data_IF_910719172572
#
_entry.id   IF_910719172572
#
_cell.length_a   1.000
_cell.length_b   1.000
_cell.length_c   1.000
_cell.angle_alpha   90.00
_cell.angle_beta   90.00
_cell.angle_gamma   90.00
#
_symmetry.space_group_name_H-M   'P 1'
#
loop_
_entity.id
_entity.type
_entity.pdbx_description
1 polymer ?
#
# COMPACT_ATOMS: atom_id res chain seq x y z
N UNK A 1 2.99 3.09 -4.18
CA UNK A 1 3.25 4.54 -4.01
C UNK A 1 2.28 5.89 -3.67
N UNK A 2 1.77 6.74 -3.00
CA UNK A 2 0.82 7.31 -2.86
C UNK A 2 1.65 8.92 -3.59
N UNK A 3 0.68 9.49 -3.90
CA UNK A 3 0.64 11.30 -4.03
C UNK A 3 -0.11 11.57 -3.14
N UNK A 4 0.29 13.17 -2.70
CA UNK A 4 -0.35 13.98 -2.17
C UNK A 4 -0.77 15.08 -2.79
N UNK A 5 -1.64 15.59 -3.23
CA UNK A 5 -2.63 16.50 -3.84
C UNK A 5 -2.89 17.38 -3.09
N UNK A 6 -2.18 18.71 -3.31
CA UNK A 6 -3.07 20.27 -2.75
C UNK A 6 -3.68 20.85 -3.90
N UNK A 7 -4.41 21.71 -3.93
CA UNK A 7 -4.95 22.73 -4.74
C UNK A 7 -5.25 23.65 -3.98
N UNK A 8 -4.94 24.74 -4.36
CA UNK A 8 -5.05 26.36 -4.34
C UNK A 8 -4.96 27.60 -5.67
N UNK A 9 -5.70 28.29 -4.81
CA UNK A 9 -5.73 29.62 -5.68
C UNK A 9 -4.85 31.19 -5.59
N UNK A 10 -3.71 31.54 -6.43
CA UNK A 10 -3.58 32.81 -6.34
C UNK A 10 -3.03 33.80 -7.41
N UNK A 11 -3.91 34.83 -7.15
CA UNK A 11 -4.05 36.25 -8.12
C UNK A 11 -4.78 35.35 -9.36
N UNK A 12 -5.58 34.90 -8.84
CA UNK A 12 -6.49 34.81 -10.45
C UNK A 12 -5.85 32.67 -10.96
N UNK A 13 -4.76 32.61 -10.81
CA UNK A 13 -4.19 30.88 -11.10
C UNK A 13 -4.50 29.90 -10.22
N UNK A 14 -5.24 29.23 -11.00
CA UNK A 14 -5.75 27.73 -10.19
C UNK A 14 -4.07 26.95 -10.24
N UNK A 15 -3.66 26.61 -8.65
CA UNK A 15 -2.71 25.85 -8.82
C UNK A 15 -2.95 24.69 -8.03
N UNK A 16 -1.70 23.44 -8.52
CA UNK A 16 -1.96 21.52 -8.43
C UNK A 16 -0.93 21.48 -8.02
N UNK A 17 -0.79 20.87 -6.74
CA UNK A 17 0.66 20.67 -6.43
C UNK A 17 0.45 18.87 -5.89
N UNK A 18 1.10 18.31 -6.51
CA UNK A 18 1.18 16.73 -6.81
C UNK A 18 2.66 16.30 -6.54
N UNK A 19 2.99 15.72 -4.97
CA UNK A 19 3.86 15.71 -4.37
C UNK A 19 3.86 13.61 -4.66
N UNK A 20 4.96 13.07 -4.82
CA UNK A 20 4.90 11.61 -4.63
C UNK A 20 6.17 11.88 -3.74
N UNK A 21 6.27 10.42 -3.06
CA UNK A 21 7.47 10.01 -2.14
C UNK A 21 7.80 8.91 -2.54
N UNK A 22 9.68 8.46 -2.80
CA UNK A 22 9.89 6.91 -2.96
C UNK A 22 11.33 7.06 -1.86
N UNK A 23 10.48 6.06 -0.52
CA UNK A 23 11.38 6.31 0.65
C UNK A 23 11.82 4.56 0.13
N UNK A 24 13.19 4.75 0.68
CA UNK A 24 13.62 3.24 0.62
C UNK A 24 14.54 3.34 1.90
N UNK A 25 14.52 2.49 2.39
CA UNK A 25 15.36 1.97 4.40
C UNK A 25 15.84 0.65 3.69
N UNK A 26 17.34 1.45 4.10
CA UNK A 26 18.51 0.15 3.62
C UNK A 26 18.15 -0.98 1.98
N UNK A 27 17.98 0.44 1.37
CA UNK A 27 17.89 -0.01 0.07
C UNK A 27 16.16 -0.55 -0.60
N UNK A 28 15.71 -1.31 0.53
CA UNK A 28 13.78 -1.63 0.62
C UNK A 28 12.81 -0.45 0.06
N UNK A 29 12.03 -0.45 -0.49
CA UNK A 29 11.20 0.62 -0.84
C UNK A 29 9.93 0.28 0.05
N UNK A 30 9.52 1.36 1.05
CA UNK A 30 8.39 1.59 1.94
C UNK A 30 7.04 1.80 1.35
N UNK A 31 6.21 1.69 2.36
CA UNK A 31 4.74 2.60 1.78
C UNK A 31 4.60 3.18 2.70
N UNK A 32 4.47 4.51 2.71
CA UNK A 32 4.25 5.51 4.06
C UNK A 32 3.33 6.00 3.45
N UNK A 33 1.94 6.30 4.09
CA UNK A 33 1.13 7.30 3.34
C UNK A 33 1.64 8.32 4.58
N UNK A 34 1.98 9.48 3.82
CA UNK A 34 2.29 11.14 3.80
C UNK A 34 1.01 12.02 3.48
N UNK A 35 0.88 13.13 4.03
CA UNK A 35 0.13 13.85 3.66
C UNK A 35 1.12 15.37 3.38
N UNK A 36 1.03 16.26 3.35
CA UNK A 36 1.87 17.35 3.40
C UNK A 36 0.79 18.61 2.71
N UNK A 37 0.50 19.77 3.95
CA UNK A 37 -0.51 20.80 4.19
C UNK A 37 0.14 21.95 3.60
N UNK A 38 -0.45 22.73 3.65
CA UNK A 38 -0.12 23.95 3.26
C UNK A 38 0.98 24.97 3.49
N UNK A 39 1.11 24.73 4.84
CA UNK A 39 2.22 25.11 5.39
C UNK A 39 3.56 24.45 5.18
N UNK A 40 3.73 22.99 4.50
CA UNK A 40 4.73 22.09 3.95
C UNK A 40 4.99 21.28 4.78
N UNK A 41 4.44 21.19 6.41
CA UNK A 41 4.16 19.73 7.02
C UNK A 41 4.10 18.79 6.78
N UNK A 42 4.72 17.77 6.65
CA UNK A 42 4.44 16.29 6.67
C UNK A 42 3.73 15.89 7.99
N UNK A 43 2.40 14.82 7.38
CA UNK A 43 1.69 14.64 8.28
C UNK A 43 1.60 12.81 8.12
N UNK A 44 1.48 11.96 8.92
CA UNK A 44 1.16 10.60 8.88
C UNK A 44 -0.08 9.95 9.97
N UNK A 45 -0.69 8.56 9.58
CA UNK A 45 -1.30 7.84 10.45
C UNK A 45 -0.76 7.66 11.44
N UNK A 46 0.75 7.29 10.95
CA UNK A 46 1.72 6.49 12.68
C UNK A 46 1.58 7.22 13.20
N UNK A 47 1.76 8.72 12.96
CA UNK A 47 1.85 9.84 14.10
C UNK A 47 0.95 11.05 14.12
N UNK A 48 -0.41 10.68 14.28
CA UNK A 48 -1.33 11.20 14.32
C UNK A 48 -1.15 12.97 15.10
N UNK A 49 -0.68 13.03 16.05
CA UNK A 49 -1.05 14.12 16.73
C UNK A 49 0.83 14.94 16.62
N UNK A 50 1.82 14.36 15.57
CA UNK A 50 2.86 15.26 15.02
C UNK A 50 3.05 15.25 13.82
N UNK A 51 3.52 16.44 13.70
CA UNK A 51 3.91 17.51 12.33
C UNK A 51 5.18 17.72 12.40
N UNK A 52 5.96 17.23 11.16
CA UNK A 52 7.21 17.01 10.80
C UNK A 52 8.02 18.17 9.70
N UNK A 53 8.43 18.86 9.78
CA UNK A 53 9.42 20.05 9.36
C UNK A 53 9.83 19.27 7.71
N UNK A 54 10.04 18.32 7.69
CA UNK A 54 10.36 17.18 6.40
C UNK A 54 10.18 15.45 6.90
N UNK A 55 10.00 15.04 5.37
CA UNK A 55 9.74 13.32 5.34
C UNK A 55 11.12 12.45 6.14
N UNK A 56 11.85 13.58 6.23
CA UNK A 56 13.43 12.73 6.97
C UNK A 56 12.70 12.56 8.37
N UNK A 57 12.42 13.60 8.92
CA UNK A 57 12.04 13.65 10.22
C UNK A 57 10.83 12.82 10.88
N UNK A 58 10.25 12.17 9.74
CA UNK A 58 9.23 11.41 10.30
C UNK A 58 9.52 10.35 10.03
N UNK A 59 10.57 9.39 8.83
CA UNK A 59 11.16 8.91 8.73
C UNK A 59 12.43 8.38 9.98
N UNK A 60 12.63 9.40 10.31
CA UNK A 60 13.53 9.25 11.50
C UNK A 60 12.94 9.11 12.78
N UNK A 61 12.13 8.98 13.25
CA UNK A 61 10.99 8.93 14.55
C UNK A 61 10.03 7.73 14.10
N UNK A 62 9.63 7.46 12.95
CA UNK A 62 9.33 6.06 12.56
C UNK A 62 10.19 5.11 13.34
N UNK A 63 11.56 4.82 12.55
CA UNK A 63 12.74 4.18 12.52
C UNK A 63 12.74 3.99 14.33
N UNK A 64 12.40 5.35 15.10
CA UNK A 64 13.13 5.01 16.05
C UNK A 64 11.60 4.47 17.01
N UNK A 65 10.27 5.16 16.95
CA UNK A 65 9.16 4.67 17.47
C UNK A 65 8.20 2.81 16.76
N UNK A 66 8.81 2.74 15.74
CA UNK A 66 8.45 1.78 15.11
C UNK A 66 9.05 0.88 14.08
N UNK A 67 10.16 0.56 14.63
CA UNK A 67 10.91 0.08 13.16
C UNK A 67 10.39 -1.16 12.58
N UNK A 68 9.84 -1.86 12.98
CA UNK A 68 8.82 -2.62 12.36
C UNK A 68 8.11 -2.70 11.03
N UNK A 69 7.57 -1.29 11.23
CA UNK A 69 6.62 -0.54 10.18
C UNK A 69 7.26 -0.36 8.71
N UNK A 70 8.86 -0.23 8.85
CA UNK A 70 10.05 -0.09 7.84
C UNK A 70 10.77 -1.34 7.64
N UNK A 71 10.33 -2.42 8.13
CA UNK A 71 10.96 -3.86 7.58
C UNK A 71 10.14 -4.37 6.64
N UNK A 72 10.10 -3.97 5.34
CA UNK A 72 9.86 -4.04 4.01
C UNK A 72 8.43 -5.30 4.38
N UNK A 73 7.14 -5.32 4.07
CA UNK A 73 6.51 -6.26 3.70
C UNK A 73 7.19 -7.48 2.80
N UNK A 74 8.28 -8.55 3.61
CA UNK A 74 8.43 -10.09 2.81
C UNK A 74 6.90 -10.15 1.86
N UNK A 75 6.83 -10.17 0.61
CA UNK A 75 5.76 -10.55 -0.08
C UNK A 75 4.79 -11.53 0.70
N UNK A 76 3.83 -11.96 1.35
CA UNK A 76 2.97 -12.95 1.33
C UNK A 76 2.50 -13.23 0.57
N UNK A 77 2.86 -13.77 -0.94
CA UNK A 77 1.88 -14.04 -1.69
C UNK A 77 0.99 -14.80 -0.87
N UNK A 78 -0.46 -14.71 -1.13
CA UNK A 78 -1.16 -15.58 -0.70
C UNK A 78 -1.50 -16.50 -1.12
N UNK A 79 -1.39 -17.83 -1.15
CA UNK A 79 -1.62 -18.79 -1.93
C UNK A 79 -3.04 -18.99 -1.79
N UNK A 80 -3.67 -18.07 -2.99
CA UNK A 80 -4.31 -18.78 -3.15
C UNK A 80 -4.43 -20.16 -4.14
N UNK A 81 -5.15 -21.31 -3.10
CA UNK A 81 -5.18 -22.73 -3.48
C UNK A 81 -6.85 -22.44 -4.42
N UNK A 82 -6.08 -22.34 -5.84
CA UNK A 82 -7.29 -22.50 -6.93
C UNK A 82 -8.01 -24.06 -6.90
N UNK A 83 -9.32 -23.65 -6.54
CA UNK A 83 -10.18 -25.06 -6.54
C UNK A 83 -10.25 -25.48 -8.00
N UNK A 84 -10.01 -26.06 -8.59
CA UNK A 84 -9.96 -26.55 -9.71
C UNK A 84 -8.96 -27.85 -9.88
N UNK A 85 -9.42 -28.98 -9.34
CA UNK A 85 -9.38 -30.34 -9.53
C UNK A 85 -10.60 -31.30 -8.72
N UNK A 86 -11.51 -30.77 -9.06
CA UNK A 86 -12.72 -31.77 -9.04
C UNK A 86 -13.42 -32.08 -10.24
N UNK A 87 -12.95 -33.33 -11.14
CA UNK A 87 -13.63 -33.20 -11.79
C UNK A 87 -12.94 -34.79 -12.75
N UNK A 88 -13.37 -35.87 -12.08
CA UNK A 88 -13.09 -37.61 -13.32
C UNK A 88 -14.88 -37.65 -13.52
N UNK A 89 -14.88 -37.25 -14.74
CA UNK A 89 -15.33 -38.31 -16.03
C UNK A 89 -16.60 -39.41 -15.59
N UNK A 90 -17.63 -39.37 -16.48
CA UNK A 90 -18.23 -40.11 -17.35
C UNK A 90 -17.71 -41.21 -17.31
N UNK A 91 -18.70 -42.33 -16.85
CA UNK A 91 -18.87 -43.79 -17.24
C UNK A 91 -20.15 -44.70 -17.75
N UNK A 92 -20.00 -44.67 -19.45
CA UNK A 92 -21.46 -45.39 -19.75
C UNK A 92 -20.85 -46.49 -19.81
N UNK A 93 -22.05 -47.28 -19.19
CA UNK A 93 -21.95 -48.91 -19.90
C UNK A 93 -23.33 -49.73 -20.00
N UNK A 94 -24.30 -49.33 -20.59
CA UNK A 94 -24.72 -51.05 -21.29
C UNK A 94 -25.65 -51.93 -19.64
N UNK A 95 -27.02 -52.11 -20.56
CA UNK A 95 -27.56 -53.30 -20.05
C UNK A 95 -28.22 -54.41 -19.38
N UNK A 96 -28.88 -55.05 -19.15
CA UNK A 96 -29.30 -56.06 -18.00
C UNK A 96 -30.40 -55.91 -18.29
N UNK A 97 -31.31 -56.91 -18.87
CA UNK A 97 -32.86 -57.46 -18.81
C UNK A 97 -33.45 -58.29 -17.90
N UNK A 98 -34.25 -58.22 -16.92
CA UNK A 98 -35.63 -59.08 -16.68
C UNK A 98 -35.32 -59.96 -15.86
N UNK A 99 -35.90 -60.73 -14.79
CA UNK A 99 -37.53 -61.32 -14.89
C UNK A 99 -38.42 -60.19 -14.54
#
# INVERSE_FOLDING_TARGET
MMTSVRQFDHQGHQITIATTYRIEVDGRPIHLHMLIDDAGQVHSHYAPFTHYTSAVDLVKDLLTRHPDLLKGHTNHRQKIKTKRDRKPKHRHSTRGNRP
#
